data_IF_462994673842
#
_entry.id   IF_462994673842
#
_cell.length_a   1.000
_cell.length_b   1.000
_cell.length_c   1.000
_cell.angle_alpha   90.00
_cell.angle_beta   90.00
_cell.angle_gamma   90.00
#
_symmetry.space_group_name_H-M   'P 1'
#
loop_
_entity.id
_entity.type
_entity.pdbx_description
1 polymer ?
#
# COMPACT_ATOMS: atom_id res chain seq x y z
N UNK A 1 -8.61 -10.69 19.15
CA UNK A 1 -10.12 -10.94 19.04
C UNK A 1 -10.23 -9.77 20.65
N UNK A 2 -11.28 -9.21 20.29
CA UNK A 2 -12.20 -8.07 21.46
C UNK A 2 -12.54 -8.52 22.84
N UNK A 3 -12.58 -9.76 22.52
CA UNK A 3 -13.36 -11.08 23.57
C UNK A 3 -13.34 -12.63 23.17
N UNK A 4 -13.06 -13.16 24.38
CA UNK A 4 -13.35 -14.38 24.63
C UNK A 4 -14.31 -14.80 25.56
N UNK A 5 -15.41 -15.55 24.74
CA UNK A 5 -16.28 -15.93 25.91
C UNK A 5 -16.31 -17.28 26.54
N UNK A 6 -16.16 -18.00 27.14
CA UNK A 6 -16.05 -19.56 27.47
C UNK A 6 -17.23 -19.72 28.39
N UNK A 7 -18.30 -20.26 27.40
CA UNK A 7 -19.26 -21.20 28.34
C UNK A 7 -19.41 -22.72 28.78
N UNK A 8 -20.34 -23.15 29.24
CA UNK A 8 -20.44 -25.26 29.61
C UNK A 8 -20.64 -25.34 27.73
N UNK A 9 -21.50 -24.69 27.40
CA UNK A 9 -21.10 -25.06 25.86
C UNK A 9 -20.46 -24.67 24.70
N UNK A 10 -19.36 -24.44 25.03
CA UNK A 10 -18.43 -24.13 24.54
C UNK A 10 -17.65 -22.73 24.62
N UNK A 11 -16.86 -22.37 23.67
CA UNK A 11 -15.84 -21.30 23.36
C UNK A 11 -16.74 -20.19 21.85
N UNK A 12 -16.68 -19.28 22.23
CA UNK A 12 -17.21 -17.71 21.42
C UNK A 12 -16.13 -16.98 21.22
N UNK A 13 -15.62 -16.69 19.97
CA UNK A 13 -14.73 -15.32 19.41
C UNK A 13 -15.70 -14.18 19.37
N UNK A 14 -15.47 -13.19 19.93
CA UNK A 14 -16.26 -11.45 19.88
C UNK A 14 -15.43 -10.75 19.63
N UNK A 15 -16.13 -10.16 18.48
CA UNK A 15 -15.36 -8.97 17.27
C UNK A 15 -16.24 -7.93 17.72
N UNK A 16 -15.54 -6.58 18.55
CA UNK A 16 -16.40 -5.91 18.94
C UNK A 16 -16.26 -4.76 18.02
N UNK A 17 -17.46 -3.83 17.32
CA UNK A 17 -17.15 -2.21 16.81
C UNK A 17 -18.27 -1.30 16.88
N UNK A 18 -17.89 -0.61 17.35
CA UNK A 18 -18.71 1.03 17.69
C UNK A 18 -18.71 1.72 16.22
N UNK A 19 -19.76 1.84 16.27
CA UNK A 19 -20.33 2.99 14.98
C UNK A 19 -21.25 3.91 15.37
N UNK A 20 -21.58 4.46 14.58
CA UNK A 20 -22.46 5.99 14.81
C UNK A 20 -23.57 5.55 13.49
N UNK A 21 -24.01 4.57 12.94
CA UNK A 21 -24.82 4.11 12.59
C UNK A 21 -25.74 3.09 13.34
N UNK A 22 -27.49 3.37 13.05
CA UNK A 22 -28.48 2.59 13.69
C UNK A 22 -28.25 1.22 13.40
N UNK A 23 -28.34 0.64 14.19
CA UNK A 23 -27.89 -1.00 14.46
C UNK A 23 -28.95 -1.51 14.31
N UNK A 24 -30.31 -1.63 14.39
CA UNK A 24 -31.07 -2.33 13.25
C UNK A 24 -31.28 -2.28 12.46
N UNK A 25 -30.59 -1.19 11.50
CA UNK A 25 -30.72 -1.62 9.99
C UNK A 25 -29.31 -2.76 9.50
N UNK A 26 -28.75 -2.87 10.44
CA UNK A 26 -27.53 -4.13 9.85
C UNK A 26 -28.37 -5.36 9.71
N UNK A 27 -28.78 -5.87 8.39
CA UNK A 27 -29.27 -7.58 8.29
C UNK A 27 -28.08 -8.48 8.15
N UNK A 28 -26.66 -7.79 8.38
CA UNK A 28 -25.54 -9.01 7.98
C UNK A 28 -24.10 -8.22 8.38
N UNK A 29 -23.23 -9.18 9.01
CA UNK A 29 -22.36 -8.37 9.13
C UNK A 29 -21.53 -7.81 8.30
N UNK A 30 -20.15 -6.93 8.45
CA UNK A 30 -19.78 -6.50 7.26
C UNK A 30 -18.75 -7.78 7.02
N UNK A 31 -18.14 -8.18 6.20
CA UNK A 31 -17.59 -8.81 5.52
C UNK A 31 -16.03 -8.97 6.11
N UNK A 32 -15.53 -7.78 6.17
CA UNK A 32 -14.32 -7.31 6.69
C UNK A 32 -14.22 -7.97 8.46
N UNK A 33 -15.12 -7.38 8.77
CA UNK A 33 -15.32 -7.66 10.48
C UNK A 33 -15.67 -9.47 10.90
N UNK A 34 -16.44 -10.20 9.93
CA UNK A 34 -16.46 -11.35 9.94
C UNK A 34 -15.30 -12.24 9.62
N UNK A 35 -14.35 -11.54 8.82
CA UNK A 35 -13.22 -12.37 8.27
C UNK A 35 -12.37 -12.11 9.42
N UNK A 36 -12.22 -11.14 10.19
CA UNK A 36 -11.31 -10.88 11.32
C UNK A 36 -11.54 -11.56 12.30
N UNK A 37 -13.00 -11.87 12.60
CA UNK A 37 -13.13 -13.01 13.31
C UNK A 37 -12.96 -14.49 13.12
N UNK A 38 -13.21 -14.42 11.92
CA UNK A 38 -13.02 -16.16 11.28
C UNK A 38 -11.45 -16.56 11.50
N UNK A 39 -10.61 -15.47 11.70
CA UNK A 39 -8.86 -15.50 11.51
C UNK A 39 -8.26 -15.98 12.93
N UNK A 40 -9.59 -14.90 13.69
CA UNK A 40 -9.34 -15.51 15.53
C UNK A 40 -9.63 -16.85 15.47
N UNK A 41 -10.69 -16.84 15.37
CA UNK A 41 -11.91 -18.49 15.71
C UNK A 41 -10.15 -19.49 15.02
N UNK A 42 -10.04 -19.34 13.98
CA UNK A 42 -9.18 -20.02 13.56
C UNK A 42 -7.24 -20.30 14.31
N UNK A 43 -6.92 -19.54 14.79
CA UNK A 43 -6.22 -19.27 15.40
C UNK A 43 -6.31 -19.88 17.33
N UNK A 44 -7.58 -19.64 17.18
CA UNK A 44 -7.60 -19.84 18.71
C UNK A 44 -8.06 -21.35 18.84
N UNK A 45 -8.99 -21.78 17.88
CA UNK A 45 -9.14 -23.54 17.52
C UNK A 45 -7.90 -23.83 17.07
N UNK A 46 -7.01 -23.52 16.66
CA UNK A 46 -5.96 -24.29 16.39
C UNK A 46 -5.04 -24.39 17.79
N UNK A 47 -5.04 -23.49 18.54
CA UNK A 47 -3.81 -23.29 19.84
C UNK A 47 -4.34 -24.29 20.92
N UNK A 48 -5.99 -24.22 20.82
CA UNK A 48 -6.75 -25.01 21.94
C UNK A 48 -7.33 -26.19 21.36
N UNK A 49 -6.87 -26.51 20.04
CA UNK A 49 -7.39 -28.25 19.78
C UNK A 49 -8.90 -28.57 19.90
N UNK A 50 -9.56 -27.43 19.05
CA UNK A 50 -11.06 -26.98 19.76
C UNK A 50 -11.44 -27.62 17.64
N UNK A 51 -12.87 -28.55 18.29
CA UNK A 51 -13.18 -29.42 17.22
C UNK A 51 -14.64 -28.01 16.29
N UNK A 52 -14.67 -27.38 17.29
CA UNK A 52 -16.10 -26.11 17.07
C UNK A 52 -15.76 -25.05 17.87
N UNK A 53 -15.90 -23.80 17.23
CA UNK A 53 -15.96 -22.43 18.02
C UNK A 53 -17.14 -21.68 17.25
N UNK A 54 -17.51 -21.01 18.72
CA UNK A 54 -18.54 -19.46 17.78
C UNK A 54 -18.04 -18.40 17.29
N UNK A 55 -18.28 -17.66 16.52
CA UNK A 55 -17.69 -16.42 15.91
C UNK A 55 -18.79 -15.37 16.06
N UNK A 56 -18.72 -14.50 16.98
CA UNK A 56 -19.55 -13.69 16.78
C UNK A 56 -18.72 -11.63 16.77
N UNK A 57 -19.87 -10.78 15.94
CA UNK A 57 -19.91 -9.91 15.77
C UNK A 57 -20.66 -9.41 17.00
N UNK A 58 -20.30 -8.28 17.06
CA UNK A 58 -20.93 -7.16 18.04
C UNK A 58 -20.56 -5.96 17.52
N UNK A 59 -22.03 -5.50 17.59
CA UNK A 59 -21.88 -3.93 16.82
C UNK A 59 -22.72 -3.14 18.18
N UNK A 60 -21.74 -1.84 18.36
CA UNK A 60 -22.25 -1.01 19.32
C UNK A 60 -22.87 0.43 18.83
N UNK A 61 -23.59 0.98 19.07
CA UNK A 61 -23.95 2.42 18.89
C UNK A 61 -23.31 3.33 19.51
N UNK A 62 -22.72 4.65 19.26
CA UNK A 62 -21.94 5.14 20.18
C UNK A 62 -22.51 6.33 20.81
N UNK A 63 -23.93 6.51 20.07
CA UNK A 63 -24.36 7.72 20.90
C UNK A 63 -25.71 6.54 21.68
N UNK A 64 -26.25 5.55 21.13
CA UNK A 64 -27.80 5.15 21.91
C UNK A 64 -27.08 3.80 22.69
N UNK A 65 -25.86 3.71 22.83
CA UNK A 65 -25.40 2.20 23.37
C UNK A 65 -26.02 1.01 22.78
N UNK A 66 -27.02 1.08 21.73
CA UNK A 66 -27.68 -0.04 21.38
C UNK A 66 -26.49 -1.04 20.57
N UNK A 67 -27.52 -2.07 21.33
CA UNK A 67 -26.46 -3.25 20.54
C UNK A 67 -26.84 -4.20 20.03
N UNK A 68 -26.32 -4.80 18.48
CA UNK A 68 -26.77 -5.78 17.72
C UNK A 68 -25.47 -7.14 17.94
N UNK A 69 -25.96 -8.22 18.27
CA UNK A 69 -25.04 -9.47 17.84
C UNK A 69 -25.55 -10.24 16.13
N UNK A 70 -24.16 -10.58 15.63
CA UNK A 70 -24.46 -11.80 15.19
C UNK A 70 -23.06 -12.74 15.57
N UNK A 71 -24.41 -14.31 15.36
CA UNK A 71 -23.20 -15.35 15.81
C UNK A 71 -23.76 -16.43 15.21
N UNK A 72 -22.53 -17.30 14.66
CA UNK A 72 -22.90 -18.67 14.14
C UNK A 72 -22.00 -19.66 14.98
N UNK A 73 -21.84 -20.66 14.68
CA UNK A 73 -20.85 -22.01 15.30
C UNK A 73 -20.00 -22.04 13.75
N UNK A 74 -18.56 -22.22 13.97
CA UNK A 74 -17.82 -22.92 13.27
C UNK A 74 -17.21 -24.35 13.44
N UNK A 75 -17.15 -25.29 12.87
CA UNK A 75 -16.23 -26.30 12.73
C UNK A 75 -14.45 -25.96 12.49
N UNK A 76 -13.84 -26.52 12.77
CA UNK A 76 -12.15 -26.80 12.56
C UNK A 76 -11.90 -26.97 11.12
N UNK A 77 -13.04 -27.29 10.06
CA UNK A 77 -12.45 -27.98 8.97
C UNK A 77 -12.91 -27.26 8.43
N UNK A 78 -13.78 -26.13 8.59
CA UNK A 78 -14.91 -25.17 7.66
C UNK A 78 -13.95 -23.96 8.03
N UNK A 79 -13.41 -23.41 9.55
CA UNK A 79 -12.32 -22.55 9.44
C UNK A 79 -11.54 -22.68 8.98
N UNK A 80 -10.42 -23.68 8.61
CA UNK A 80 -8.92 -24.35 8.25
C UNK A 80 -9.36 -23.76 6.30
N UNK A 81 -10.28 -24.42 5.99
CA UNK A 81 -11.12 -24.07 4.47
C UNK A 81 -10.76 -23.20 4.34
N UNK A 82 -11.67 -22.25 4.99
CA UNK A 82 -11.98 -21.01 4.66
C UNK A 82 -10.23 -19.91 4.74
N UNK A 83 -9.47 -20.28 6.28
CA UNK A 83 -8.24 -19.84 6.41
C UNK A 83 -7.03 -19.60 5.34
N UNK A 84 -7.43 -21.22 4.80
CA UNK A 84 -6.05 -21.65 3.54
C UNK A 84 -6.49 -21.17 2.25
N UNK A 85 -7.67 -21.03 2.10
CA UNK A 85 -8.27 -20.04 0.88
C UNK A 85 -7.80 -18.68 0.91
N UNK A 86 -7.99 -17.92 1.98
CA UNK A 86 -7.42 -16.59 2.03
C UNK A 86 -6.11 -16.33 1.75
N UNK A 87 -4.55 -17.94 2.67
CA UNK A 87 -3.47 -17.07 2.67
C UNK A 87 -3.29 -18.03 1.14
N UNK A 88 -4.04 -18.78 0.51
CA UNK A 88 -3.71 -18.88 -1.20
C UNK A 88 -3.90 -17.46 -1.51
N UNK A 89 -4.86 -16.57 -1.47
CA UNK A 89 -4.75 -15.59 -2.47
C UNK A 89 -3.78 -14.54 -1.77
N UNK A 90 -3.01 -14.60 -0.81
CA UNK A 90 -2.53 -13.77 0.06
C UNK A 90 -0.64 -13.97 -0.30
N UNK A 91 -0.66 -15.30 -0.53
CA UNK A 91 1.01 -15.90 -0.85
C UNK A 91 1.31 -14.73 -1.99
N UNK A 92 0.72 -14.98 -3.05
CA UNK A 92 1.14 -14.10 -4.21
C UNK A 92 1.67 -13.51 -4.08
N UNK A 93 1.41 -11.70 -3.44
CA UNK A 93 1.55 -10.91 -2.52
C UNK A 93 2.75 -10.91 -1.58
N UNK A 94 2.50 -11.92 -0.82
CA UNK A 94 4.13 -12.15 0.26
C UNK A 94 5.62 -12.71 -1.09
N UNK A 95 5.10 -13.87 -1.53
CA UNK A 95 6.25 -13.81 -2.61
C UNK A 95 6.69 -12.51 -3.41
N UNK A 96 5.59 -11.87 -4.11
CA UNK A 96 6.51 -10.53 -5.02
C UNK A 96 7.10 -10.04 -3.55
N UNK A 97 6.68 -9.52 -2.95
CA UNK A 97 7.22 -8.46 -1.39
C UNK A 97 8.99 -8.94 -1.42
N UNK A 98 9.15 -10.64 -1.22
CA UNK A 98 10.13 -11.09 -0.63
C UNK A 98 10.89 -11.06 -1.81
N UNK A 99 10.63 -11.54 -2.98
CA UNK A 99 12.02 -11.92 -4.42
C UNK A 99 12.08 -10.46 -4.68
N UNK A 100 10.57 -9.54 -4.58
CA UNK A 100 11.56 -8.11 -5.30
C UNK A 100 12.20 -7.13 -4.29
N UNK A 101 11.82 -7.60 -2.86
CA UNK A 101 13.10 -6.71 -1.61
C UNK A 101 14.23 -7.18 -1.69
N UNK A 102 14.95 -8.83 -2.07
CA UNK A 102 15.76 -9.51 -2.20
C UNK A 102 16.58 -8.65 -3.41
N UNK A 103 15.79 -8.74 -4.90
CA UNK A 103 16.30 -8.20 -6.41
C UNK A 103 16.35 -6.51 -6.30
N UNK A 104 16.10 -5.71 -5.39
CA UNK A 104 15.87 -4.54 -5.15
C UNK A 104 17.40 -4.15 -4.26
N UNK A 105 17.35 -4.87 -3.37
CA UNK A 105 18.66 -4.38 -2.19
C UNK A 105 19.83 -4.88 -2.71
N UNK A 106 19.60 -5.96 -4.02
CA UNK A 106 21.30 -6.30 -4.50
C UNK A 106 21.44 -5.36 -4.83
N UNK A 107 20.80 -4.76 -6.17
CA UNK A 107 20.74 -3.83 -7.31
C UNK A 107 20.89 -2.37 -6.93
N UNK A 108 20.48 -2.09 -5.99
CA UNK A 108 20.73 -0.51 -5.04
C UNK A 108 22.11 -1.05 -4.44
N UNK A 109 22.70 -1.85 -4.16
CA UNK A 109 24.24 -1.74 -3.37
C UNK A 109 24.97 -1.43 -4.76
N UNK A 110 24.93 -2.11 -5.89
CA UNK A 110 25.47 -2.32 -6.90
C UNK A 110 25.21 -0.91 -7.76
N UNK A 111 24.36 -0.03 -8.03
CA UNK A 111 23.99 1.02 -8.51
C UNK A 111 25.18 2.04 -8.83
N UNK A 112 25.43 2.07 -10.01
CA UNK A 112 26.29 3.06 -10.44
C UNK A 112 25.81 4.52 -10.16
N UNK A 113 26.15 5.80 -10.29
CA UNK A 113 26.20 7.12 -10.99
C UNK A 113 26.33 6.97 -12.03
N UNK A 114 25.27 7.34 -13.14
CA UNK A 114 25.09 7.18 -14.78
C UNK A 114 25.87 8.11 -14.99
N UNK A 115 26.48 9.16 -14.79
CA UNK A 115 27.70 10.41 -15.56
C UNK A 115 28.87 10.21 -14.87
N UNK A 116 29.82 11.22 -15.12
CA UNK A 116 30.75 11.98 -14.55
C UNK A 116 30.69 13.17 -13.78
N UNK A 117 30.81 13.02 -12.58
CA UNK A 117 30.16 14.17 -11.26
C UNK A 117 30.80 15.34 -12.13
N UNK A 118 29.70 16.15 -11.86
CA UNK A 118 29.91 17.91 -12.00
C UNK A 118 30.72 18.60 -10.95
N UNK A 119 31.45 19.12 -10.83
CA UNK A 119 31.76 20.22 -9.50
C UNK A 119 30.67 20.50 -8.64
N UNK A 120 31.03 20.27 -7.29
CA UNK A 120 30.36 19.80 -5.86
C UNK A 120 29.33 19.02 -6.26
N UNK A 121 28.61 18.39 -6.96
CA UNK A 121 27.93 17.22 -6.92
C UNK A 121 28.23 16.11 -6.22
N UNK A 122 29.35 15.38 -6.65
CA UNK A 122 29.82 14.47 -5.63
C UNK A 122 29.97 14.48 -3.95
N UNK A 123 30.11 15.60 -3.75
CA UNK A 123 30.31 16.06 -2.50
C UNK A 123 28.55 16.16 -1.57
N UNK A 124 27.84 16.81 -2.67
CA UNK A 124 26.33 16.83 -2.32
C UNK A 124 26.12 15.56 -1.97
N UNK A 125 26.35 14.82 -3.33
CA UNK A 125 25.26 13.31 -3.32
C UNK A 125 26.25 12.83 -1.79
N UNK A 126 27.27 12.49 -1.17
CA UNK A 126 28.04 12.47 0.05
C UNK A 126 27.28 13.35 1.16
N UNK A 127 26.67 13.98 1.04
CA UNK A 127 26.53 15.01 2.06
C UNK A 127 24.94 14.07 1.89
N UNK A 128 23.90 14.60 1.20
CA UNK A 128 22.46 13.32 1.44
C UNK A 128 23.02 11.86 2.12
N UNK A 129 23.68 11.17 1.45
CA UNK A 129 23.85 9.79 1.91
C UNK A 129 24.66 9.31 3.32
N UNK A 130 25.43 10.58 3.78
CA UNK A 130 25.83 10.75 5.55
C UNK A 130 24.39 11.24 6.43
N UNK A 131 23.69 11.77 5.61
CA UNK A 131 22.60 12.48 6.51
C UNK A 131 21.72 11.31 6.50
N UNK A 132 21.56 10.76 5.56
CA UNK A 132 20.29 9.41 5.63
C UNK A 132 20.45 8.35 6.94
N UNK A 133 21.98 8.08 6.27
CA UNK A 133 22.88 7.00 7.18
C UNK A 133 23.07 7.45 8.27
N UNK A 134 23.07 8.86 8.98
CA UNK A 134 23.20 9.01 10.37
C UNK A 134 21.84 9.71 10.85
N UNK A 135 20.90 9.69 10.17
CA UNK A 135 19.11 9.74 10.37
C UNK A 135 19.12 11.41 10.95
N UNK A 136 19.67 12.36 10.24
CA UNK A 136 19.66 13.89 10.18
C UNK A 136 19.15 14.47 8.99
N UNK A 137 18.37 15.89 9.07
CA UNK A 137 18.15 16.54 8.43
C UNK A 137 19.04 17.00 8.12
N UNK A 138 18.84 17.52 6.55
CA UNK A 138 19.67 17.90 5.80
C UNK A 138 18.88 18.90 4.85
N UNK A 139 19.66 20.52 5.09
CA UNK A 139 19.15 21.64 3.84
C UNK A 139 20.29 21.38 2.91
N UNK A 140 19.72 22.19 1.70
CA UNK A 140 20.52 21.73 0.28
C UNK A 140 20.47 23.62 -0.05
N UNK A 141 21.13 24.65 -0.46
CA UNK A 141 21.10 25.45 -1.22
C UNK A 141 22.69 24.90 -1.97
N UNK A 142 21.75 24.87 -3.28
CA UNK A 142 22.57 24.80 -4.62
C UNK A 142 22.00 25.53 -5.90
N UNK A 143 23.19 25.95 -6.42
CA UNK A 143 22.71 27.08 -7.92
C UNK A 143 21.86 25.76 -8.91
N UNK A 144 21.26 26.48 -10.36
CA UNK A 144 20.37 25.76 -10.78
C UNK A 144 21.32 25.20 -11.73
N UNK A 145 21.02 23.89 -12.41
CA UNK A 145 22.48 23.42 -13.41
C UNK A 145 23.45 22.38 -12.51
N UNK A 146 23.16 22.41 -10.99
CA UNK A 146 24.41 21.40 -10.45
C UNK A 146 23.89 19.57 -10.90
N UNK A 147 22.77 19.71 -11.40
CA UNK A 147 21.79 18.02 -11.27
C UNK A 147 21.09 17.88 -9.93
N UNK A 148 21.01 18.75 -8.86
CA UNK A 148 20.16 18.50 -7.37
C UNK A 148 19.60 17.43 -7.55
N UNK A 149 18.46 17.09 -8.61
CA UNK A 149 17.64 15.71 -7.98
C UNK A 149 18.09 14.53 -8.22
N UNK A 150 19.07 14.16 -9.41
CA UNK A 150 20.08 13.52 -9.30
C UNK A 150 20.73 12.82 -8.24
N UNK A 151 21.67 14.15 -7.72
CA UNK A 151 22.43 14.08 -6.57
C UNK A 151 21.68 13.75 -5.19
N UNK A 152 20.18 14.04 -5.07
CA UNK A 152 19.80 13.67 -4.00
C UNK A 152 18.60 11.88 -4.08
N UNK A 153 18.61 11.50 -5.14
CA UNK A 153 17.78 10.32 -5.52
C UNK A 153 18.62 9.17 -5.59
N UNK A 154 19.73 9.40 -6.04
CA UNK A 154 21.05 8.42 -6.41
C UNK A 154 21.53 7.75 -5.10
N UNK A 155 22.12 8.84 -4.23
CA UNK A 155 22.69 8.28 -2.64
C UNK A 155 21.36 8.04 -1.41
N UNK A 156 20.36 8.42 -1.99
CA UNK A 156 18.93 7.95 -1.20
C UNK A 156 18.82 6.33 -1.20
N UNK A 157 18.91 6.10 -2.52
CA UNK A 157 19.02 4.92 -2.96
C UNK A 157 20.24 3.65 -2.60
N UNK A 158 21.47 4.15 -2.53
CA UNK A 158 22.47 3.94 -2.15
C UNK A 158 22.32 3.62 -0.68
N UNK A 159 22.11 4.31 0.13
CA UNK A 159 21.76 4.18 1.72
C UNK A 159 20.01 3.40 2.12
N UNK A 160 19.51 3.26 1.10
CA UNK A 160 18.46 2.24 0.80
C UNK A 160 19.03 0.38 0.53
N UNK A 161 19.80 0.72 0.02
CA UNK A 161 20.72 -0.47 -0.71
C UNK A 161 21.54 -0.81 0.54
N UNK A 162 21.83 -0.15 1.71
CA UNK A 162 22.49 -0.47 2.79
C UNK A 162 21.62 -0.42 4.11
N UNK A 163 20.39 -0.59 3.39
CA UNK A 163 19.48 -0.94 4.88
C UNK A 163 19.19 0.49 5.94
N UNK A 164 19.42 1.61 5.24
CA UNK A 164 19.37 2.92 5.81
C UNK A 164 17.48 3.35 5.76
N UNK A 165 16.67 2.85 5.03
CA UNK A 165 15.66 3.14 4.66
C UNK A 165 15.00 1.84 3.77
N UNK A 166 13.73 2.45 3.68
CA UNK A 166 12.91 1.72 2.92
C UNK A 166 12.16 1.52 2.07
N UNK A 167 11.66 2.91 2.14
CA UNK A 167 10.42 3.66 0.70
C UNK A 167 11.16 4.84 0.54
N UNK A 168 11.06 5.75 -0.69
CA UNK A 168 11.66 7.21 -0.55
C UNK A 168 10.17 7.91 -1.32
N UNK A 169 10.10 8.73 -0.49
CA UNK A 169 8.91 9.89 -0.91
C UNK A 169 10.14 10.77 -1.06
N UNK A 170 9.90 11.76 -2.70
CA UNK A 170 9.85 12.46 -3.44
C UNK A 170 9.23 13.44 -3.78
N UNK A 171 9.44 14.21 -2.31
CA UNK A 171 8.31 15.73 -2.66
C UNK A 171 8.30 16.55 -2.98
N UNK A 172 7.32 17.50 -4.54
CA UNK A 172 7.59 18.53 -5.20
C UNK A 172 6.59 19.56 -5.06
N UNK A 173 7.27 20.62 -4.49
CA UNK A 173 6.17 21.88 -4.45
C UNK A 173 5.42 22.53 -6.20
N UNK A 174 6.29 21.62 -7.22
CA UNK A 174 5.60 22.17 -8.37
C UNK A 174 5.31 20.84 -9.32
N UNK A 175 4.42 20.48 -10.09
CA UNK A 175 3.79 19.57 -11.00
C UNK A 175 4.83 19.42 -11.74
N UNK A 176 6.02 20.69 -12.40
CA UNK A 176 7.17 20.60 -13.52
C UNK A 176 8.24 19.88 -12.81
N UNK A 177 8.54 20.07 -11.56
CA UNK A 177 9.01 19.23 -10.82
C UNK A 177 8.95 17.68 -10.81
N UNK A 178 7.85 17.23 -10.58
CA UNK A 178 7.78 15.76 -10.81
C UNK A 178 8.01 14.78 -11.89
N UNK A 179 8.12 15.44 -13.09
CA UNK A 179 8.57 15.01 -14.13
C UNK A 179 10.24 15.00 -14.31
N UNK A 180 10.78 16.23 -13.55
CA UNK A 180 12.31 16.31 -13.18
C UNK A 180 12.33 14.37 -12.60
N UNK A 181 11.90 14.27 -11.68
CA UNK A 181 12.04 13.34 -10.96
C UNK A 181 11.95 11.76 -11.80
N UNK A 182 10.77 11.74 -12.14
CA UNK A 182 10.59 10.53 -13.17
C UNK A 182 11.98 10.19 -14.27
N UNK A 183 11.89 11.49 -14.79
CA UNK A 183 13.30 11.87 -15.64
C UNK A 183 14.63 11.27 -15.01
N UNK A 184 15.00 11.81 -13.84
CA UNK A 184 16.00 11.08 -12.75
C UNK A 184 16.02 9.42 -12.57
N UNK A 185 14.58 9.27 -12.05
CA UNK A 185 14.67 7.92 -12.51
C UNK A 185 14.47 7.22 -13.34
N UNK A 186 13.99 7.29 -14.69
CA UNK A 186 14.07 6.65 -15.86
C UNK A 186 15.62 7.00 -16.18
N UNK A 187 16.38 7.66 -16.39
CA UNK A 187 18.16 7.84 -16.55
C UNK A 187 18.68 6.63 -15.86
N UNK A 188 18.48 6.66 -13.87
CA UNK A 188 18.99 5.47 -13.25
C UNK A 188 18.76 4.10 -14.01
N UNK A 189 17.40 3.77 -14.44
CA UNK A 189 17.03 2.61 -14.75
C UNK A 189 17.48 2.28 -16.28
N UNK A 190 17.54 3.21 -17.19
CA UNK A 190 18.51 3.08 -18.50
C UNK A 190 19.91 3.01 -18.82
N UNK A 191 20.94 3.60 -17.73
CA UNK A 191 22.13 3.91 -17.43
C UNK A 191 22.62 2.78 -16.63
N UNK A 192 22.54 2.48 -15.50
CA UNK A 192 22.41 1.90 -14.07
C UNK A 192 21.66 0.46 -13.78
N UNK A 193 20.59 -0.14 -14.66
CA UNK A 193 19.79 -1.19 -14.21
C UNK A 193 18.99 -1.00 -13.18
N UNK A 194 18.51 0.06 -12.78
CA UNK A 194 18.11 0.43 -11.31
C UNK A 194 16.28 -0.80 -11.48
N UNK A 195 16.82 -1.76 -10.62
CA UNK A 195 15.45 -2.05 -10.52
C UNK A 195 14.78 -1.68 -8.82
N UNK A 196 13.79 -0.51 -9.41
CA UNK A 196 13.27 0.41 -8.49
C UNK A 196 11.79 0.44 -8.69
N UNK A 197 10.87 0.04 -8.26
CA UNK A 197 9.41 0.38 -8.75
C UNK A 197 8.85 1.87 -8.16
N UNK A 198 8.05 2.87 -8.81
CA UNK A 198 7.90 4.69 -8.76
C UNK A 198 6.91 4.44 -9.09
N UNK A 199 5.76 5.18 -8.36
CA UNK A 199 4.72 5.81 -8.64
C UNK A 199 4.56 7.51 -8.73
N UNK A 200 4.19 7.76 -9.48
CA UNK A 200 3.71 9.36 -9.96
C UNK A 200 2.28 9.68 -9.24
N UNK A 201 1.99 10.59 -8.04
CA UNK A 201 0.74 10.22 -7.23
C UNK A 201 0.24 11.73 -7.96
N UNK A 202 -1.03 11.90 -8.85
CA UNK A 202 -1.80 13.41 -8.98
C UNK A 202 -2.76 13.54 -8.73
N UNK A 203 -3.26 14.81 -8.71
CA UNK A 203 -4.58 14.98 -8.25
C UNK A 203 -5.55 14.61 -8.61
N UNK A 204 -6.58 14.49 -7.76
CA UNK A 204 -7.78 13.60 -8.41
C UNK A 204 -8.88 14.21 -8.99
N UNK A 205 -8.73 15.60 -9.18
CA UNK A 205 -9.33 16.30 -10.01
C UNK A 205 -8.35 16.19 -11.76
N UNK A 206 -7.17 15.92 -12.03
CA UNK A 206 -6.56 15.26 -12.79
C UNK A 206 -7.02 14.11 -13.33
N UNK A 207 -6.95 13.14 -12.62
CA UNK A 207 -7.47 12.02 -12.52
C UNK A 207 -9.20 11.37 -12.48
N UNK A 208 -10.10 11.94 -12.16
CA UNK A 208 -11.45 11.94 -12.01
C UNK A 208 -11.84 11.96 -13.73
N UNK A 209 -12.38 10.71 -13.70
CA UNK A 209 -13.44 10.16 -15.55
C UNK A 209 -14.45 11.44 -15.10
N UNK A 210 -15.07 11.51 -14.17
CA UNK A 210 -15.88 12.56 -13.65
C UNK A 210 -16.07 13.74 -13.84
N UNK A 211 -16.41 14.58 -14.81
CA UNK A 211 -16.77 15.95 -14.58
C UNK A 211 -16.60 16.63 -13.05
N UNK A 212 -17.48 16.39 -12.43
CA UNK A 212 -17.76 16.66 -11.04
C UNK A 212 -17.75 15.06 -10.08
N UNK A 213 -16.56 15.27 -9.00
CA UNK A 213 -16.27 13.91 -8.71
C UNK A 213 -17.34 13.57 -7.49
N UNK A 214 -17.68 12.75 -7.66
CA UNK A 214 -19.12 12.18 -6.93
C UNK A 214 -19.01 10.37 -6.65
N UNK A 215 -18.04 10.43 -5.38
CA UNK A 215 -17.16 9.51 -5.21
C UNK A 215 -18.26 8.21 -4.51
N UNK A 216 -19.55 8.08 -4.90
CA UNK A 216 -20.04 6.69 -4.39
C UNK A 216 -20.79 6.29 -5.39
N UNK A 217 -20.70 4.48 -4.92
CA UNK A 217 -21.07 3.84 -6.66
C UNK A 217 -22.68 3.41 -7.07
N UNK A 218 -23.18 4.67 -6.44
CA UNK A 218 -24.16 4.58 -7.39
C UNK A 218 -24.25 5.81 -8.38
N UNK A 219 -23.33 7.33 -8.20
CA UNK A 219 -23.09 8.10 -8.94
C UNK A 219 -21.79 7.88 -10.08
N UNK A 220 -20.71 7.08 -9.59
CA UNK A 220 -19.48 6.78 -10.08
C UNK A 220 -19.61 5.40 -10.58
N UNK A 221 -19.24 5.19 -11.95
CA UNK A 221 -19.24 3.54 -12.19
C UNK A 221 -18.02 3.23 -11.70
N UNK A 222 -16.52 4.05 -12.03
CA UNK A 222 -15.51 3.40 -11.05
C UNK A 222 -15.24 3.14 -9.73
N UNK A 223 -16.13 4.07 -8.74
CA UNK A 223 -16.09 3.33 -7.95
C UNK A 223 -17.06 2.51 -7.41
N UNK A 224 -18.13 1.83 -7.89
CA UNK A 224 -19.03 0.41 -8.13
C UNK A 224 -18.03 -0.62 -8.51
N UNK A 225 -17.87 -1.60 -7.79
CA UNK A 225 -17.20 -2.42 -7.65
C UNK A 225 -15.68 -2.78 -7.61
N UNK A 226 -14.75 -1.31 -7.10
CA UNK A 226 -13.66 -0.82 -7.22
C UNK A 226 -12.48 -2.01 -6.58
N UNK A 227 -13.17 -2.01 -5.10
CA UNK A 227 -12.26 -3.24 -4.43
C UNK A 227 -12.14 -4.61 -4.94
N UNK A 228 -13.32 -4.88 -5.81
CA UNK A 228 -12.99 -6.31 -6.62
C UNK A 228 -12.72 -6.59 -7.49
N UNK A 229 -11.90 -5.42 -8.32
CA UNK A 229 -10.75 -5.65 -8.92
C UNK A 229 -9.34 -4.75 -8.91
N UNK A 230 -9.58 -3.67 -7.83
CA UNK A 230 -7.80 -2.86 -7.51
C UNK A 230 -6.68 -4.13 -7.26
N UNK A 231 -6.93 -4.49 -6.78
CA UNK A 231 -6.08 -6.04 -6.43
C UNK A 231 -5.63 -6.60 -7.29
N UNK A 232 -6.12 -7.02 -8.35
CA UNK A 232 -5.72 -7.75 -9.42
C UNK A 232 -5.05 -6.51 -10.66
N UNK A 233 -5.33 -5.82 -10.54
CA UNK A 233 -4.98 -4.45 -11.42
C UNK A 233 -3.71 -4.13 -10.80
N UNK A 234 -3.45 -3.64 -9.56
CA UNK A 234 -2.07 -3.27 -8.43
C UNK A 234 -1.57 -4.49 -8.87
N UNK A 235 -1.31 -5.47 -8.83
CA UNK A 235 -0.79 -7.04 -8.93
C UNK A 235 0.06 -6.97 -10.34
N UNK A 236 -0.77 -6.76 -11.45
CA UNK A 236 -0.29 -6.80 -12.86
C UNK A 236 0.26 -5.47 -13.23
N UNK A 237 -0.04 -4.09 -12.53
CA UNK A 237 1.42 -2.79 -12.68
C UNK A 237 1.98 -3.15 -12.09
N UNK A 238 2.33 -3.29 -10.84
CA UNK A 238 3.86 -3.22 -9.95
C UNK A 238 4.74 -4.25 -10.66
N UNK A 239 4.40 -5.29 -11.95
CA UNK A 239 5.26 -5.88 -12.13
C UNK A 239 5.82 -5.92 -13.12
N UNK A 240 4.81 -5.15 -14.34
CA UNK A 240 4.91 -4.63 -15.81
C UNK A 240 5.82 -3.68 -16.08
N UNK A 241 5.22 -2.64 -14.91
CA UNK A 241 6.21 -1.35 -14.90
C UNK A 241 6.50 -0.39 -14.01
N UNK A 242 8.03 -0.29 -13.68
CA UNK A 242 9.15 0.10 -13.20
C UNK A 242 8.50 1.82 -12.63
N UNK A 243 8.28 2.30 -13.72
CA UNK A 243 8.10 3.94 -13.49
C UNK A 243 6.25 3.94 -13.57
N UNK A 244 5.54 3.66 -12.99
CA UNK A 244 4.19 4.05 -12.88
C UNK A 244 3.82 5.46 -12.93
N UNK A 245 3.75 6.24 -13.93
CA UNK A 245 3.21 7.94 -14.37
C UNK A 245 2.11 7.62 -14.61
N UNK A 246 1.25 8.86 -14.72
CA UNK A 246 -0.23 9.11 -14.99
C UNK A 246 -0.55 8.71 -16.12
N UNK A 247 -0.24 8.28 -16.69
CA UNK A 247 -1.18 7.95 -18.48
C UNK A 247 -1.11 6.05 -18.18
N UNK A 248 0.26 5.42 -17.31
CA UNK A 248 0.16 4.34 -17.16
C UNK A 248 -0.84 4.02 -16.08
N UNK A 249 -1.23 5.05 -14.85
CA UNK A 249 -2.52 4.86 -14.24
C UNK A 249 -3.51 5.13 -14.72
N UNK A 250 -3.64 5.98 -15.90
CA UNK A 250 -5.46 5.99 -16.43
C UNK A 250 -5.03 4.68 -17.64
N UNK A 251 -4.13 4.21 -18.33
CA UNK A 251 -4.64 3.17 -19.25
C UNK A 251 -5.30 2.12 -18.18
N UNK A 252 -4.39 1.72 -17.03
CA UNK A 252 -4.50 0.96 -16.46
C UNK A 252 -5.89 0.87 -15.57
N UNK A 253 -6.31 1.64 -15.23
CA UNK A 253 -7.78 2.25 -14.65
C UNK A 253 -9.11 1.77 -15.44
N UNK A 254 -8.86 2.01 -16.69
CA UNK A 254 -9.50 1.82 -17.84
C UNK A 254 -9.66 0.51 -18.36
N UNK A 255 -8.32 0.12 -18.45
CA UNK A 255 -8.33 -1.55 -18.36
C UNK A 255 -9.34 -2.49 -17.54
N UNK A 256 -9.18 -2.13 -16.44
CA UNK A 256 -9.44 -2.75 -15.26
C UNK A 256 -11.12 -2.09 -14.26
N UNK A 257 -11.48 -0.84 -15.22
CA UNK A 257 -12.78 -0.18 -14.77
C UNK A 257 -12.41 0.11 -13.52
N UNK A 258 -11.71 0.84 -12.74
CA UNK A 258 -11.31 1.25 -11.46
C UNK A 258 -11.42 2.68 -11.24
N UNK A 259 -11.48 3.34 -10.18
CA UNK A 259 -10.86 4.89 -10.08
C UNK A 259 -9.56 4.80 -10.10
N UNK A 260 -8.92 5.61 -10.69
CA UNK A 260 -7.44 6.25 -11.19
C UNK A 260 -6.78 6.91 -9.68
N UNK A 261 -7.64 7.53 -9.69
CA UNK A 261 -6.89 8.41 -8.09
C UNK A 261 -6.56 6.87 -7.42
N UNK A 262 -7.86 6.74 -6.67
CA UNK A 262 -7.56 5.28 -5.45
C UNK A 262 -6.58 4.37 -6.13
N UNK A 263 -6.61 3.34 -7.10
CA UNK A 263 -5.52 2.81 -7.71
C UNK A 263 -4.90 3.50 -7.70
N UNK A 264 -4.00 4.74 -7.90
CA UNK A 264 -2.91 5.20 -7.49
C UNK A 264 -2.37 5.40 -5.74
N UNK A 265 -3.04 5.22 -5.22
CA UNK A 265 -3.34 5.64 -3.76
C UNK A 265 -2.83 4.13 -3.67
N UNK A 266 -3.52 3.18 -3.93
CA UNK A 266 -3.44 1.77 -3.49
C UNK A 266 -1.90 1.13 -3.97
N UNK A 267 -1.60 1.28 -5.28
CA UNK A 267 0.01 0.98 -5.61
C UNK A 267 0.99 1.80 -4.84
N UNK A 268 1.26 2.97 -4.11
CA UNK A 268 1.94 3.51 -3.60
C UNK A 268 2.28 2.68 -2.21
N UNK A 269 1.58 1.15 -1.79
CA UNK A 269 1.52 0.67 -0.78
C UNK A 269 2.50 -0.80 -1.23
N UNK A 270 2.72 -0.76 -2.34
CA UNK A 270 3.46 -2.11 -2.77
C UNK A 270 4.57 -1.30 -3.60
N UNK A 271 4.73 0.03 -4.14
CA UNK A 271 6.02 0.52 -4.84
C UNK A 271 7.50 0.96 -3.84
N UNK A 272 8.50 1.30 -3.70
CA UNK A 272 9.67 1.30 -3.54
C UNK A 272 9.74 3.00 -3.58
N UNK A 273 9.23 3.60 -4.58
CA UNK A 273 9.41 5.04 -4.35
C UNK A 273 7.90 5.72 -4.54
N UNK A 274 7.82 6.89 -4.27
CA UNK A 274 6.10 7.96 -4.57
C UNK A 274 6.94 9.43 -5.29
N UNK A 275 6.58 9.79 -5.79
CA UNK A 275 7.16 11.19 -6.33
C UNK A 275 4.97 11.80 -6.60
N UNK A 276 5.39 12.70 -5.58
CA UNK A 276 3.60 13.45 -5.02
C UNK A 276 4.12 15.08 -4.87
N UNK A 277 3.40 16.14 -4.83
CA UNK A 277 3.32 17.00 -4.21
C UNK A 277 3.07 16.71 -2.85
N UNK A 278 3.53 17.86 -2.26
CA UNK A 278 4.07 17.67 -0.14
C UNK A 278 2.66 18.04 -0.18
N UNK A 279 1.41 18.74 -0.75
CA UNK A 279 0.27 18.92 0.20
C UNK A 279 -0.63 17.31 -0.08
N UNK A 280 -0.01 16.18 -0.24
CA UNK A 280 -0.31 14.56 0.01
C UNK A 280 -0.28 14.71 1.29
#
# INVERSE_FOLDING_TARGET
>A
ADGIITEPAGVTIDEIKCIYMDVSRLEEPDPVHLAQALCYGWFYSTQNELETIGIQITYCNIETEEIRRFKEARSFEELKAWFEGLIHEYVKWARYLYHHGIRRQECLKELPFPYPYREGQKELAGNVYRSIARKRNLFIQAPTGVGKTLSTIYPSLKAMGEGHGEKLFYLTAKTITRSVAEEAFSILRREGNLYFNTVTITAKEKLCVMEKPDCNPQACPRAKGHYDRVNDAVYEIIQEVDGITRDKVLEYAERFKICPFEFCLDISNWVDGIICDYNY
#
